data_IF_121985921083
#
_entry.id   IF_121985921083
#
_cell.length_a   1.000
_cell.length_b   1.000
_cell.length_c   1.000
_cell.angle_alpha   90.00
_cell.angle_beta   90.00
_cell.angle_gamma   90.00
#
_symmetry.space_group_name_H-M   'P 1'
#
loop_
_entity.id
_entity.type
_entity.pdbx_description
1 polymer ?
#
# COMPACT_ATOMS: atom_id res chain seq x y z
N UNK A 1 -9.43 -4.59 9.10
CA UNK A 1 -9.14 -3.25 9.16
C UNK A 1 -7.62 -2.83 10.09
N UNK A 2 -6.55 -3.23 9.59
CA UNK A 2 -5.89 -3.61 10.35
C UNK A 2 -3.97 -3.10 9.68
N UNK A 3 -4.60 -3.55 8.12
CA UNK A 3 -3.36 -3.80 7.34
C UNK A 3 -3.06 -2.25 6.43
N UNK A 4 -4.30 -1.47 6.34
CA UNK A 4 -3.66 -0.04 5.53
C UNK A 4 -3.24 0.76 6.55
N UNK A 5 -1.84 1.09 6.14
CA UNK A 5 -1.14 1.81 7.15
C UNK A 5 -1.59 3.24 6.95
N UNK A 6 -2.25 3.73 6.12
CA UNK A 6 -2.94 4.94 5.99
C UNK A 6 -4.45 5.07 6.54
N UNK A 7 -4.43 4.23 7.27
CA UNK A 7 -6.28 4.13 7.62
C UNK A 7 -6.74 4.35 6.71
N UNK A 8 -7.22 4.43 5.62
CA UNK A 8 -8.00 4.56 4.42
C UNK A 8 -9.09 3.22 4.10
N UNK A 9 -8.97 2.18 4.69
CA UNK A 9 -9.77 1.35 4.46
C UNK A 9 -10.77 1.35 5.67
N UNK A 10 -12.08 1.26 5.78
CA UNK A 10 -13.10 1.46 6.49
C UNK A 10 -14.13 0.17 7.00
N UNK A 11 -15.15 0.01 7.35
CA UNK A 11 -16.49 -0.74 7.11
C UNK A 11 -17.11 -0.05 5.79
N UNK A 12 -17.55 1.14 6.10
CA UNK A 12 -17.94 2.31 5.38
C UNK A 12 -17.23 2.13 3.71
N UNK A 13 -16.05 1.61 3.58
CA UNK A 13 -15.55 1.37 2.53
C UNK A 13 -13.94 2.09 2.34
N UNK A 14 -13.71 2.60 1.16
CA UNK A 14 -12.14 2.34 0.83
C UNK A 14 -11.93 4.13 0.65
N UNK A 15 -11.27 5.02 1.29
CA UNK A 15 -11.14 6.61 0.85
C UNK A 15 -9.66 6.16 -0.05
N UNK A 16 -10.51 6.28 -1.29
CA UNK A 16 -9.36 6.87 -2.58
C UNK A 16 -8.52 7.51 -2.20
N UNK A 17 -8.45 9.10 -2.11
CA UNK A 17 -7.59 9.95 -1.64
C UNK A 17 -7.36 10.13 -0.83
N UNK A 18 -7.44 9.71 0.11
CA UNK A 18 -5.98 9.48 1.03
C UNK A 18 -5.39 8.18 1.38
N UNK A 19 -5.67 7.32 0.29
CA UNK A 19 -4.51 5.70 -0.33
C UNK A 19 -4.25 6.75 -1.29
N UNK A 20 -4.37 7.65 -2.17
CA UNK A 20 -3.32 8.32 -3.02
C UNK A 20 -2.36 9.06 -2.92
N UNK A 21 -2.56 9.31 -1.39
CA UNK A 21 -1.98 10.54 -0.87
C UNK A 21 -0.73 9.55 -0.10
N UNK A 22 -1.04 8.57 0.59
CA UNK A 22 -0.58 8.01 0.79
C UNK A 22 0.85 7.28 0.03
N UNK A 23 0.27 6.64 -1.21
CA UNK A 23 1.00 6.25 -2.24
C UNK A 23 2.26 7.31 -2.71
N UNK A 24 1.36 9.09 -2.64
CA UNK A 24 2.51 10.04 -3.07
C UNK A 24 3.50 10.56 -2.47
N UNK A 25 3.02 10.16 -1.04
CA UNK A 25 4.31 11.15 -0.07
C UNK A 25 4.96 9.53 0.44
N UNK A 26 4.40 8.57 0.72
CA UNK A 26 5.45 7.96 1.88
C UNK A 26 5.78 6.68 0.82
N UNK A 27 4.70 6.46 -0.25
CA UNK A 27 5.49 4.78 -0.88
C UNK A 27 6.43 5.09 -1.62
N UNK A 28 6.22 6.40 -2.17
CA UNK A 28 6.79 6.40 -3.31
C UNK A 28 8.46 7.51 -2.84
N UNK A 29 8.67 7.97 -1.76
CA UNK A 29 9.54 8.00 -1.25
C UNK A 29 10.21 6.55 -0.88
N UNK A 30 9.97 5.57 -0.19
CA UNK A 30 10.49 4.64 0.17
C UNK A 30 10.88 4.07 -0.93
N UNK A 31 10.34 3.91 -2.39
CA UNK A 31 10.64 3.28 -3.16
C UNK A 31 11.63 3.36 -3.94
N UNK A 32 11.82 4.84 -3.81
CA UNK A 32 12.94 5.56 -4.13
C UNK A 32 14.04 5.54 -3.43
N UNK A 33 14.42 5.62 -1.97
CA UNK A 33 15.66 5.40 -0.83
C UNK A 33 15.47 3.80 -1.10
N UNK A 34 14.72 2.87 -1.07
CA UNK A 34 15.16 1.43 -0.90
C UNK A 34 15.62 1.04 -2.13
N UNK A 35 14.94 1.22 -3.31
CA UNK A 35 15.20 0.41 -4.42
C UNK A 35 15.54 1.57 -5.83
N UNK A 36 15.87 2.72 -5.28
CA UNK A 36 15.93 3.31 -6.26
C UNK A 36 15.39 3.82 -7.44
N UNK A 37 13.80 3.45 -6.96
CA UNK A 37 12.87 3.62 -8.45
C UNK A 37 11.70 4.74 -7.86
N UNK A 38 11.80 5.64 -9.08
CA UNK A 38 10.94 6.54 -9.51
C UNK A 38 9.43 6.72 -10.16
N UNK A 39 9.37 5.49 -10.32
CA UNK A 39 7.99 5.44 -11.21
C UNK A 39 6.61 5.07 -10.61
N UNK A 40 6.05 4.46 -10.97
CA UNK A 40 4.37 4.29 -10.81
C UNK A 40 4.52 3.55 -9.22
N UNK A 41 4.13 4.28 -7.54
CA UNK A 41 4.57 3.72 -6.67
C UNK A 41 3.17 3.23 -6.31
N UNK A 42 3.00 1.88 -5.59
CA UNK A 42 1.99 1.09 -5.30
C UNK A 42 2.11 0.47 -3.66
N UNK A 43 1.07 0.47 -3.17
CA UNK A 43 0.93 -0.58 -1.50
C UNK A 43 0.43 -1.83 -1.21
N UNK A 44 -0.51 -1.85 -2.30
CA UNK A 44 -0.96 -2.99 -2.24
C UNK A 44 -1.03 -4.01 -0.74
N UNK A 45 -1.23 -3.59 0.00
CA UNK A 45 -0.82 -4.45 1.86
C UNK A 45 -2.08 -4.71 1.84
N UNK A 46 -3.56 -3.83 1.92
CA UNK A 46 -4.78 -4.47 1.91
C UNK A 46 -5.07 -5.96 1.15
N UNK A 47 -4.64 -6.06 -0.37
CA UNK A 47 -4.79 -7.49 -0.52
C UNK A 47 -3.82 -8.23 -0.61
N UNK A 48 -2.86 -8.22 1.11
CA UNK A 48 -2.12 -9.20 1.61
C UNK A 48 -2.72 -10.07 2.37
N UNK A 49 -2.34 -11.06 2.97
CA UNK A 49 -2.47 -11.97 4.11
C UNK A 49 -3.39 -13.13 3.77
N UNK A 50 -2.91 -13.44 2.56
CA UNK A 50 -3.37 -14.79 2.09
C UNK A 50 -2.86 -15.72 2.19
N UNK A 51 -2.83 -17.16 2.34
CA UNK A 51 -1.66 -18.45 2.25
C UNK A 51 -0.86 -18.45 1.70
N UNK A 52 -0.98 -17.84 0.36
CA UNK A 52 0.26 -17.91 -0.21
C UNK A 52 1.14 -16.12 -0.88
N UNK A 53 0.96 -15.54 0.50
CA UNK A 53 1.64 -14.15 0.20
C UNK A 53 3.23 -14.43 0.36
N UNK A 54 3.64 -15.29 1.02
CA UNK A 54 4.98 -15.86 1.20
C UNK A 54 5.22 -16.53 -0.26
N UNK A 55 4.60 -16.98 -0.88
CA UNK A 55 5.42 -18.34 -1.76
C UNK A 55 4.18 -18.70 -2.64
N UNK A 56 4.90 -19.71 -3.25
CA UNK A 56 3.74 -20.67 -3.91
C UNK A 56 2.99 -21.52 -3.15
N UNK A 57 1.99 -21.46 -3.14
CA UNK A 57 0.88 -22.58 -2.58
C UNK A 57 1.75 -24.54 -2.23
#
# INVERSE_FOLDING_TARGET
MRRCPAGAITPEGHDKEKCLQYQREVIAKICRERYGYDGYSACGLCQTGVPCESGIP
#
